data_IF_912135411216
#
_entry.id   IF_912135411216
#
_cell.length_a   1.000
_cell.length_b   1.000
_cell.length_c   1.000
_cell.angle_alpha   90.00
_cell.angle_beta   90.00
_cell.angle_gamma   90.00
#
_symmetry.space_group_name_H-M   'P 1'
#
loop_
_entity.id
_entity.type
_entity.pdbx_description
1 polymer ?
#
# COMPACT_ATOMS: atom_id res chain seq x y z
N UNK A 1 -6.45 -25.26 7.71
CA UNK A 1 -5.84 -25.65 8.81
C UNK A 1 -4.74 -26.78 8.62
N UNK A 2 -4.06 -27.20 9.40
CA UNK A 2 -2.53 -27.99 9.86
C UNK A 2 -2.09 -28.40 8.75
N UNK A 3 -2.66 -29.42 7.96
CA UNK A 3 -2.68 -29.88 6.60
C UNK A 3 -2.19 -29.16 5.49
N UNK A 4 -2.88 -28.14 5.47
CA UNK A 4 -3.00 -26.92 4.39
C UNK A 4 -1.43 -25.91 4.45
N UNK A 5 -0.92 -25.76 5.97
CA UNK A 5 -0.06 -25.01 6.05
C UNK A 5 1.55 -26.00 6.10
N UNK A 6 1.34 -27.01 6.13
CA UNK A 6 2.35 -28.29 6.70
C UNK A 6 3.04 -28.47 4.49
N UNK A 7 1.63 -28.39 3.67
CA UNK A 7 1.87 -28.34 2.59
C UNK A 7 2.82 -26.90 1.77
N UNK A 8 2.24 -25.96 2.31
CA UNK A 8 3.33 -25.02 2.15
C UNK A 8 4.18 -25.10 2.51
N UNK A 9 4.38 -25.17 3.86
CA UNK A 9 5.99 -25.31 4.48
C UNK A 9 6.65 -26.19 3.60
N UNK A 10 6.53 -27.33 2.63
CA UNK A 10 7.25 -27.74 1.91
C UNK A 10 7.86 -27.25 0.57
N UNK A 11 7.26 -25.77 0.31
CA UNK A 11 7.68 -25.04 -0.44
C UNK A 11 8.27 -23.46 0.28
N UNK A 12 8.51 -23.57 1.01
CA UNK A 12 8.84 -22.62 1.83
C UNK A 12 7.99 -21.08 2.23
N UNK A 13 6.32 -21.91 1.77
CA UNK A 13 5.71 -20.79 2.30
C UNK A 13 5.06 -20.54 3.72
N UNK A 14 5.09 -19.77 4.29
CA UNK A 14 4.78 -19.45 5.79
C UNK A 14 3.14 -18.10 5.77
N UNK A 15 2.83 -18.64 6.93
CA UNK A 15 1.80 -18.53 7.35
C UNK A 15 1.83 -17.21 7.51
N UNK A 16 1.09 -15.92 7.13
CA UNK A 16 0.94 -14.17 7.45
C UNK A 16 0.36 -14.38 8.93
N UNK A 17 1.79 -13.83 10.22
CA UNK A 17 0.36 -14.16 11.06
C UNK A 17 0.21 -12.36 11.36
N UNK A 18 -0.42 -12.10 12.38
CA UNK A 18 -0.93 -10.76 12.41
C UNK A 18 0.18 -10.12 13.08
N UNK A 19 0.04 -8.49 12.87
CA UNK A 19 0.90 -7.71 12.95
C UNK A 19 0.18 -6.56 13.75
N UNK A 20 1.07 -5.29 14.26
CA UNK A 20 0.48 -4.23 14.96
C UNK A 20 1.32 -3.13 14.27
N UNK A 21 0.35 -2.21 13.99
CA UNK A 21 0.60 -1.25 13.23
C UNK A 21 1.89 -0.21 14.28
N UNK A 22 2.91 0.49 13.44
CA UNK A 22 3.99 0.61 14.55
C UNK A 22 4.36 2.27 13.49
N UNK A 23 4.93 3.24 14.53
CA UNK A 23 5.05 4.64 13.67
C UNK A 23 5.75 5.70 14.94
N UNK A 24 5.63 6.53 15.20
CA UNK A 24 5.89 7.78 15.87
C UNK A 24 5.18 8.67 16.39
N UNK A 25 4.94 9.00 17.53
CA UNK A 25 4.28 9.73 17.97
C UNK A 25 4.74 11.20 18.91
N UNK A 26 3.52 12.32 18.63
CA UNK A 26 4.45 13.42 19.43
C UNK A 26 4.15 13.92 20.15
N UNK A 27 4.92 14.17 21.57
CA UNK A 27 4.05 14.50 22.81
C UNK A 27 4.58 15.84 22.64
N UNK A 28 3.63 16.87 23.76
CA UNK A 28 3.78 17.95 23.83
C UNK A 28 3.23 18.39 25.65
N UNK A 29 3.75 19.50 26.16
CA UNK A 29 4.07 19.28 27.23
C UNK A 29 4.99 20.12 28.02
N UNK A 30 4.89 20.03 29.50
CA UNK A 30 6.23 20.54 30.36
C UNK A 30 6.96 19.85 30.16
N UNK A 31 8.65 20.92 29.85
CA UNK A 31 9.81 20.65 29.78
C UNK A 31 10.12 19.88 31.33
N UNK A 32 10.94 18.10 30.74
CA UNK A 32 11.54 17.70 32.01
C UNK A 32 10.23 16.35 32.21
N UNK A 33 9.56 16.62 32.06
CA UNK A 33 8.26 15.59 31.60
C UNK A 33 8.41 14.29 31.24
N UNK A 34 9.21 13.25 32.20
CA UNK A 34 9.03 11.69 31.59
C UNK A 34 8.21 11.07 30.94
N UNK A 35 7.64 11.01 30.03
CA UNK A 35 6.56 10.18 29.40
C UNK A 35 7.17 8.15 29.25
N UNK A 36 7.04 7.95 30.21
CA UNK A 36 6.78 5.91 30.10
C UNK A 36 6.72 5.12 29.17
N UNK A 37 7.39 4.37 28.91
CA UNK A 37 7.10 2.94 28.23
C UNK A 37 5.89 2.58 28.78
N UNK A 38 4.76 2.27 27.81
CA UNK A 38 3.70 2.04 28.11
C UNK A 38 2.37 3.07 28.29
N UNK A 39 3.02 4.16 28.02
CA UNK A 39 1.77 5.07 28.18
C UNK A 39 0.90 5.31 26.93
N UNK A 40 -0.72 5.50 26.88
CA UNK A 40 -1.39 5.37 25.80
C UNK A 40 -1.71 6.66 25.14
N UNK A 41 -1.94 6.43 24.01
CA UNK A 41 -2.67 7.68 23.38
C UNK A 41 -3.88 7.02 22.37
N UNK A 42 -4.48 7.59 21.85
CA UNK A 42 -5.49 7.03 20.85
C UNK A 42 -6.24 8.01 20.13
N UNK A 43 -6.73 7.62 19.07
CA UNK A 43 -7.47 8.15 18.12
C UNK A 43 -8.92 8.10 18.48
N UNK A 44 -9.44 9.41 17.63
CA UNK A 44 -11.08 9.71 18.47
C UNK A 44 -12.11 8.32 18.14
N UNK A 45 -11.89 7.95 17.18
CA UNK A 45 -12.39 6.38 16.59
C UNK A 45 -12.47 5.29 18.02
N UNK A 46 -10.99 5.40 19.20
CA UNK A 46 -10.44 4.82 19.80
C UNK A 46 -9.81 3.75 19.91
N UNK A 47 -8.86 3.80 18.90
CA UNK A 47 -7.88 3.16 18.72
C UNK A 47 -6.74 3.33 18.86
N UNK A 48 -6.07 2.87 20.53
CA UNK A 48 -5.17 2.77 21.29
C UNK A 48 -3.84 2.37 20.60
N UNK A 49 -3.00 2.84 20.85
CA UNK A 49 -1.26 3.27 20.72
C UNK A 49 -0.74 3.15 21.93
N UNK A 50 0.23 2.41 21.95
CA UNK A 50 1.35 2.26 23.44
C UNK A 50 2.60 2.50 22.97
N UNK A 51 3.28 3.54 23.98
CA UNK A 51 4.84 4.26 23.75
C UNK A 51 5.24 2.95 24.22
N UNK A 52 6.90 2.68 23.12
CA UNK A 52 7.54 1.44 23.40
C UNK A 52 8.86 1.58 24.23
N UNK A 53 9.66 3.14 24.11
CA UNK A 53 10.46 3.51 24.36
C UNK A 53 10.30 4.98 25.49
N UNK A 54 10.48 4.83 26.51
CA UNK A 54 10.09 6.18 27.55
C UNK A 54 10.96 7.29 27.06
N UNK A 55 10.61 8.48 26.68
CA UNK A 55 11.82 9.64 26.77
C UNK A 55 11.17 10.88 27.23
N UNK A 56 12.37 11.97 27.78
CA UNK A 56 12.07 13.04 28.40
C UNK A 56 11.36 14.50 26.93
N UNK A 57 10.71 15.34 27.89
CA UNK A 57 9.77 16.28 26.94
C UNK A 57 11.47 17.50 27.47
N UNK A 58 11.74 17.87 26.27
CA UNK A 58 12.83 18.70 25.79
C UNK A 58 12.49 20.08 26.21
N UNK A 59 13.25 21.05 25.93
CA UNK A 59 13.03 22.48 26.58
C UNK A 59 12.55 23.05 25.73
N UNK A 60 11.86 22.53 24.38
CA UNK A 60 10.85 23.06 23.00
C UNK A 60 9.41 22.44 23.25
N UNK A 61 9.25 21.95 24.53
CA UNK A 61 7.91 21.66 25.13
C UNK A 61 7.20 20.25 24.39
N UNK A 62 8.13 19.27 23.48
CA UNK A 62 8.00 18.41 22.96
C UNK A 62 8.86 17.25 22.75
N UNK A 63 8.15 16.04 22.50
CA UNK A 63 8.75 14.64 22.61
C UNK A 63 8.47 14.03 21.66
N UNK A 64 9.27 13.50 20.28
CA UNK A 64 8.76 12.29 19.43
C UNK A 64 8.98 10.56 20.08
N UNK A 65 8.27 9.79 20.11
CA UNK A 65 8.53 8.86 20.87
C UNK A 65 7.98 7.31 19.56
N UNK A 66 9.11 6.14 19.81
CA UNK A 66 8.13 5.82 19.18
C UNK A 66 7.12 4.36 19.77
N UNK A 67 5.76 4.52 18.56
CA UNK A 67 4.81 4.03 19.28
C UNK A 67 3.93 2.95 18.57
N UNK A 68 3.37 1.71 18.81
CA UNK A 68 2.56 0.82 18.50
C UNK A 68 1.18 0.59 18.62
N UNK A 69 0.55 0.31 17.86
CA UNK A 69 -0.96 -0.21 18.49
C UNK A 69 -0.81 -1.32 19.13
N UNK A 70 -2.20 -1.36 20.00
CA UNK A 70 -2.52 -2.00 21.12
C UNK A 70 -2.75 -3.52 20.39
N UNK A 71 -3.51 -3.05 19.81
CA UNK A 71 -4.38 -4.86 18.85
C UNK A 71 -3.67 -4.83 17.39
N UNK A 72 -3.23 -5.95 17.10
CA UNK A 72 -2.73 -6.60 15.44
C UNK A 72 -3.99 -6.16 14.58
N UNK A 73 -3.29 -5.56 13.53
CA UNK A 73 -4.63 -5.41 12.42
C UNK A 73 -4.71 -4.34 11.51
N UNK A 74 -5.05 -4.04 10.85
CA UNK A 74 -5.45 -3.15 9.60
C UNK A 74 -6.00 -1.62 10.31
N UNK A 75 -6.96 -1.58 11.54
CA UNK A 75 -7.21 -0.84 12.16
C UNK A 75 -6.24 -0.37 12.78
N UNK A 76 -5.40 -0.34 13.10
CA UNK A 76 -4.35 0.14 13.52
C UNK A 76 -3.38 0.78 12.28
N UNK A 77 -3.46 0.88 11.06
CA UNK A 77 -3.22 2.20 10.06
C UNK A 77 -3.88 3.14 9.94
N UNK A 78 -2.94 4.06 11.10
CA UNK A 78 -4.15 5.29 10.89
C UNK A 78 -3.37 6.61 10.48
N UNK A 79 -4.20 7.32 9.74
CA UNK A 79 -3.09 8.87 9.07
C UNK A 79 -2.67 9.83 9.93
N UNK A 80 -1.97 10.57 9.36
CA UNK A 80 -1.37 11.59 10.09
C UNK A 80 -1.97 12.29 10.81
N UNK A 81 -1.76 12.46 11.84
CA UNK A 81 -2.64 13.20 12.79
C UNK A 81 -3.99 13.50 13.37
N UNK A 82 -3.89 11.81 13.35
CA UNK A 82 -5.03 11.40 14.03
C UNK A 82 -5.01 10.56 15.43
N UNK A 83 -3.87 10.62 15.50
CA UNK A 83 -3.88 10.30 17.09
C UNK A 83 -4.04 11.18 18.39
N UNK A 84 -4.34 11.51 18.66
CA UNK A 84 -5.15 12.77 19.34
C UNK A 84 -5.51 13.11 20.94
N UNK A 85 -6.07 11.76 21.59
CA UNK A 85 -6.51 11.68 22.33
C UNK A 85 -6.15 11.10 23.60
N UNK A 86 -5.45 11.39 24.61
CA UNK A 86 -4.79 11.10 25.94
C UNK A 86 -6.00 10.13 26.47
N UNK A 87 -5.08 8.91 26.83
CA UNK A 87 -6.20 7.74 27.12
C UNK A 87 -6.01 7.60 28.95
N UNK A 88 -5.22 8.57 29.28
CA UNK A 88 -4.53 8.23 30.97
C UNK A 88 -4.43 9.72 31.00
N UNK A 89 -5.34 11.16 31.05
CA UNK A 89 -5.10 12.24 31.39
C UNK A 89 -4.19 12.65 32.68
N UNK A 90 -3.75 13.34 32.58
CA UNK A 90 -3.13 13.87 34.25
C UNK A 90 -2.15 12.43 35.00
N UNK A 91 -1.67 11.37 33.93
CA UNK A 91 0.21 10.44 34.10
C UNK A 91 0.45 10.15 33.25
N UNK A 92 1.90 10.72 32.70
CA UNK A 92 1.77 11.50 33.89
C UNK A 92 1.63 12.97 33.83
N UNK A 93 1.57 13.77 35.01
CA UNK A 93 1.12 15.06 35.05
C UNK A 93 1.87 15.85 34.13
N UNK A 94 1.58 17.10 33.26
CA UNK A 94 2.51 17.81 32.78
C UNK A 94 2.32 17.88 31.16
N UNK A 95 1.66 16.29 30.65
CA UNK A 95 1.40 16.60 29.10
C UNK A 95 0.03 16.76 28.84
N UNK A 96 0.00 17.87 27.95
CA UNK A 96 -0.58 18.45 27.22
C UNK A 96 -1.67 18.23 25.81
N UNK A 97 -0.79 17.69 24.91
CA UNK A 97 -0.96 17.17 23.79
C UNK A 97 -0.41 15.74 23.10
N UNK A 98 -1.49 15.28 22.45
CA UNK A 98 -0.31 14.50 21.53
C UNK A 98 -0.84 14.40 20.28
N UNK A 99 0.42 13.96 19.33
CA UNK A 99 -0.26 13.40 17.66
C UNK A 99 1.11 12.66 16.94
N UNK A 100 0.51 11.79 15.66
CA UNK A 100 1.43 11.40 15.60
C UNK A 100 1.53 12.27 14.09
N UNK A 101 3.10 12.34 13.66
CA UNK A 101 3.36 13.45 12.70
C UNK A 101 3.25 12.85 11.65
N UNK A 102 3.36 11.36 10.99
CA UNK A 102 3.26 10.54 10.21
C UNK A 102 2.02 9.44 10.17
N UNK A 103 1.56 8.73 9.44
CA UNK A 103 0.68 7.84 9.27
C UNK A 103 1.16 6.29 10.22
N UNK A 104 0.82 5.80 11.10
CA UNK A 104 1.00 4.40 11.51
C UNK A 104 0.60 3.35 10.53
N UNK A 105 1.50 2.69 10.31
CA UNK A 105 1.67 1.37 9.15
C UNK A 105 1.77 0.04 9.44
N UNK A 106 1.53 -1.16 8.75
CA UNK A 106 2.34 -2.52 8.73
C UNK A 106 1.35 -3.16 10.01
N UNK A 107 0.33 -2.39 10.08
CA UNK A 107 -0.65 -3.45 10.93
C UNK A 107 -1.86 -4.21 10.11
N UNK A 108 -1.87 -5.41 10.25
CA UNK A 108 -2.41 -6.63 9.68
C UNK A 108 -3.14 -7.76 10.64
N UNK A 109 -4.12 -7.98 10.13
CA UNK A 109 -4.49 -8.92 10.71
C UNK A 109 -3.77 -10.65 10.46
N UNK A 110 -4.24 -11.70 10.96
CA UNK A 110 -3.63 -12.96 10.72
C UNK A 110 -4.32 -13.60 9.55
N UNK A 111 -3.65 -14.01 8.31
CA UNK A 111 -3.84 -14.15 7.08
C UNK A 111 -5.07 -15.41 7.63
N UNK A 112 -6.25 -15.24 6.78
CA UNK A 112 -7.10 -16.55 6.96
C UNK A 112 -6.52 -17.93 5.76
N UNK A 113 -7.40 -19.11 6.40
CA UNK A 113 -7.42 -20.34 5.16
C UNK A 113 -7.14 -20.55 4.18
N UNK A 114 -8.01 -19.27 3.70
CA UNK A 114 -8.57 -18.81 2.22
C UNK A 114 -7.51 -18.42 1.57
N UNK A 115 -6.94 -17.13 2.38
CA UNK A 115 -6.07 -16.41 1.54
C UNK A 115 -4.67 -17.06 1.55
N UNK A 116 -4.55 -18.27 2.54
CA UNK A 116 -3.68 -18.87 2.54
C UNK A 116 -3.42 -19.63 1.46
N UNK A 117 -4.37 -20.67 1.21
CA UNK A 117 -4.83 -21.23 -0.12
C UNK A 117 -4.67 -20.49 -1.44
N UNK A 118 -4.85 -19.41 -1.77
CA UNK A 118 -4.99 -18.61 -2.99
C UNK A 118 -3.37 -18.40 -3.24
N UNK A 119 -2.44 -18.12 -1.83
CA UNK A 119 -1.28 -17.84 -2.19
C UNK A 119 -0.66 -18.76 -2.39
N UNK A 120 -0.76 -20.04 -1.68
CA UNK A 120 -0.51 -21.42 -2.00
C UNK A 120 -0.25 -21.83 -3.54
N UNK A 121 -1.90 -22.04 -4.22
CA UNK A 121 -1.83 -21.86 -5.71
C UNK A 121 -1.03 -21.22 -6.30
N UNK A 122 -0.94 -19.98 -6.06
CA UNK A 122 0.14 -19.26 -6.93
C UNK A 122 1.22 -19.38 -7.00
N UNK A 123 1.70 -19.56 -5.75
CA UNK A 123 3.46 -20.42 -5.33
C UNK A 123 3.87 -21.07 -6.11
N UNK A 124 3.15 -22.35 -6.23
CA UNK A 124 3.43 -23.61 -7.11
C UNK A 124 3.98 -23.48 -8.31
N UNK A 125 3.38 -21.91 -8.81
CA UNK A 125 3.88 -21.57 -10.89
C UNK A 125 4.97 -20.88 -10.32
N UNK A 126 5.60 -20.63 -9.44
CA UNK A 126 7.09 -19.54 -9.47
C UNK A 126 7.89 -20.36 -8.58
N UNK A 127 8.09 -21.72 -8.42
CA UNK A 127 8.78 -22.10 -7.38
C UNK A 127 10.12 -22.72 -7.89
N UNK A 128 11.26 -21.66 -7.68
CA UNK A 128 12.36 -22.00 -7.80
C UNK A 128 13.46 -20.85 -8.98
N UNK A 129 12.72 -20.28 -9.17
CA UNK A 129 13.37 -19.27 -10.29
C UNK A 129 13.95 -18.07 -9.08
N UNK A 130 15.22 -17.71 -10.22
CA UNK A 130 15.58 -16.37 -9.70
C UNK A 130 15.62 -14.99 -11.18
N UNK A 131 14.72 -15.25 -12.24
CA UNK A 131 14.59 -14.12 -13.19
C UNK A 131 13.09 -13.20 -12.17
N UNK A 132 12.95 -12.28 -13.75
CA UNK A 132 12.25 -10.99 -13.11
C UNK A 132 10.78 -11.85 -12.75
N UNK A 133 10.25 -12.77 -13.86
CA UNK A 133 9.03 -13.49 -12.98
C UNK A 133 9.04 -13.85 -11.81
N UNK A 134 9.94 -14.70 -11.34
CA UNK A 134 10.45 -14.99 -10.28
C UNK A 134 10.19 -13.55 -8.86
N UNK A 135 11.03 -12.68 -8.77
CA UNK A 135 10.78 -11.74 -8.30
C UNK A 135 9.92 -11.01 -8.01
N UNK A 136 9.10 -11.26 -9.20
CA UNK A 136 7.87 -10.12 -9.21
C UNK A 136 6.84 -11.71 -8.40
N UNK A 137 6.60 -12.16 -8.96
CA UNK A 137 5.53 -13.60 -8.36
C UNK A 137 5.69 -13.58 -6.80
N UNK A 138 7.48 -13.66 -5.97
CA UNK A 138 7.86 -13.53 -4.15
C UNK A 138 7.31 -12.32 -4.17
N UNK A 139 7.26 -11.46 -4.56
CA UNK A 139 6.95 -10.03 -4.05
C UNK A 139 5.18 -9.76 -3.83
N UNK A 140 4.83 -10.43 -4.72
CA UNK A 140 2.98 -10.33 -4.85
C UNK A 140 2.55 -11.44 -3.70
N UNK A 141 3.40 -12.86 -3.25
CA UNK A 141 2.73 -13.68 -2.70
C UNK A 141 2.90 -13.55 -1.20
N UNK A 142 4.25 -12.88 -1.18
CA UNK A 142 4.52 -13.17 0.24
C UNK A 142 5.15 -11.33 1.17
N UNK A 143 4.72 -10.47 0.50
CA UNK A 143 4.58 -8.92 0.76
C UNK A 143 3.17 -8.50 0.87
N UNK A 144 2.62 -8.28 1.74
CA UNK A 144 1.19 -8.30 2.40
C UNK A 144 0.57 -6.51 1.53
N UNK A 145 -0.63 -6.07 1.10
CA UNK A 145 -0.54 -4.65 0.87
C UNK A 145 0.27 -4.06 -1.21
N UNK A 146 0.70 -5.20 -1.72
CA UNK A 146 1.12 -5.26 -2.78
C UNK A 146 0.09 -5.29 -3.44
N UNK A 147 -0.16 -4.21 -4.22
CA UNK A 147 -1.04 -4.91 -5.91
C UNK A 147 -0.74 -4.71 -6.75
N UNK A 148 0.50 -4.18 -7.60
CA UNK A 148 0.79 -4.32 -8.42
C UNK A 148 2.54 -4.33 -8.59
N UNK A 149 3.21 -4.90 -8.99
CA UNK A 149 4.64 -5.30 -9.41
C UNK A 149 4.63 -5.77 -11.21
N UNK A 150 6.05 -4.64 -11.47
CA UNK A 150 6.94 -5.08 -12.70
C UNK A 150 7.93 -5.25 -12.16
N UNK A 151 8.91 -5.83 -13.38
CA UNK A 151 10.51 -6.44 -12.64
C UNK A 151 11.03 -6.03 -14.11
N UNK A 152 12.05 -4.95 -14.31
CA UNK A 152 12.70 -4.88 -15.48
C UNK A 152 14.12 -5.36 -15.31
N UNK A 153 14.95 -6.31 -16.17
CA UNK A 153 15.98 -6.28 -16.31
C UNK A 153 16.87 -5.87 -17.29
N UNK A 154 17.79 -5.46 -17.30
CA UNK A 154 19.17 -5.02 -18.16
C UNK A 154 20.35 -6.11 -18.22
N UNK A 155 20.46 -7.28 -19.01
CA UNK A 155 21.61 -7.98 -19.06
C UNK A 155 22.48 -7.76 -20.31
N UNK A 156 22.24 -6.14 -20.38
CA UNK A 156 23.10 -6.07 -21.72
C UNK A 156 24.63 -5.07 -20.76
N UNK A 157 25.67 -4.77 -21.18
CA UNK A 157 26.76 -4.45 -20.92
C UNK A 157 27.00 -2.67 -20.40
N UNK A 158 25.89 -2.20 -21.43
CA UNK A 158 25.23 -0.41 -21.36
C UNK A 158 24.23 -0.35 -20.64
N UNK A 159 24.29 0.60 -20.12
CA UNK A 159 22.63 1.56 -19.73
C UNK A 159 21.79 1.61 -20.92
N UNK A 160 20.82 0.71 -20.83
CA UNK A 160 19.59 1.09 -21.55
C UNK A 160 19.07 2.62 -21.86
N UNK A 161 17.97 2.05 -22.24
CA UNK A 161 17.06 4.13 -23.08
C UNK A 161 16.28 4.13 -21.49
N UNK A 162 16.37 3.50 -20.87
CA UNK A 162 15.19 3.67 -19.50
C UNK A 162 15.94 4.15 -18.14
N UNK A 163 17.45 4.82 -18.25
CA UNK A 163 18.55 4.57 -17.17
C UNK A 163 18.63 3.29 -16.39
N UNK A 164 18.22 2.17 -16.82
CA UNK A 164 18.57 0.87 -15.97
C UNK A 164 19.84 0.76 -16.62
N UNK A 165 20.29 0.81 -15.09
CA UNK A 165 22.17 -0.17 -15.09
C UNK A 165 22.42 -0.90 -15.97
N UNK A 166 23.72 -1.02 -16.79
CA UNK A 166 24.23 -2.61 -16.92
C UNK A 166 23.97 -3.82 -15.77
N UNK A 167 23.88 -4.78 -16.62
CA UNK A 167 23.71 -5.70 -15.21
C UNK A 167 22.64 -5.55 -14.33
N UNK A 168 21.37 -4.68 -14.19
CA UNK A 168 20.42 -4.84 -12.91
C UNK A 168 19.50 -5.38 -13.35
N UNK A 169 18.54 -5.11 -12.35
CA UNK A 169 17.45 -5.27 -11.96
C UNK A 169 16.35 -4.13 -11.50
N UNK A 170 15.42 -3.38 -11.90
CA UNK A 170 14.49 -2.83 -11.24
C UNK A 170 13.32 -3.27 -10.87
N UNK A 171 12.55 -3.61 -9.41
CA UNK A 171 11.04 -4.19 -9.23
C UNK A 171 10.58 -2.73 -9.26
N UNK A 172 9.75 -2.37 -10.04
CA UNK A 172 8.76 -0.83 -9.29
C UNK A 172 7.86 -2.04 -8.64
N UNK A 173 6.90 -1.66 -7.73
CA UNK A 173 6.06 -2.22 -6.76
C UNK A 173 5.02 -1.11 -6.15
N UNK A 174 3.75 -1.27 -6.52
CA UNK A 174 2.89 -0.27 -5.97
C UNK A 174 1.83 -1.29 -4.31
N UNK A 175 2.02 -0.11 -3.43
CA UNK A 175 1.92 -0.85 -2.29
C UNK A 175 2.56 -1.96 -1.53
N UNK A 176 2.45 -2.26 -0.20
CA UNK A 176 3.28 -3.12 0.80
C UNK A 176 4.58 -1.97 0.94
N UNK A 177 5.17 -2.74 2.05
CA UNK A 177 6.29 -2.26 3.05
C UNK A 177 7.46 -2.21 2.33
N UNK A 178 8.40 -1.42 2.61
CA UNK A 178 9.61 -1.35 1.82
C UNK A 178 10.56 -2.37 2.32
N UNK A 179 10.59 -2.37 3.45
CA UNK A 179 11.04 -3.68 3.91
C UNK A 179 10.94 -4.71 3.78
N UNK A 180 9.60 -5.22 3.24
CA UNK A 180 9.14 -6.74 3.19
C UNK A 180 9.84 -7.41 1.77
N UNK A 181 9.31 -5.86 0.77
CA UNK A 181 9.57 -5.88 -0.21
C UNK A 181 10.94 -5.86 -0.51
N UNK A 182 12.11 -5.47 -0.31
CA UNK A 182 13.49 -5.24 -0.25
C UNK A 182 14.22 -7.01 0.10
N UNK A 183 13.21 -7.61 1.33
CA UNK A 183 13.54 -8.91 1.87
C UNK A 183 13.27 -9.68 0.72
N UNK A 184 11.90 -9.62 -0.44
CA UNK A 184 11.37 -10.45 -1.11
C UNK A 184 12.78 -10.52 -2.34
N UNK A 185 12.92 -9.24 -2.48
CA UNK A 185 14.12 -8.97 -4.18
C UNK A 185 15.15 -10.04 -3.76
N UNK A 186 15.68 -9.56 -2.05
CA UNK A 186 16.99 -9.64 -2.10
C UNK A 186 17.32 -11.63 -1.87
N UNK A 187 16.25 -12.28 -1.57
CA UNK A 187 15.93 -13.46 -1.29
C UNK A 187 15.88 -14.43 -2.66
N UNK A 188 15.44 -13.50 -3.64
CA UNK A 188 14.95 -14.22 -4.94
C UNK A 188 15.90 -13.31 -5.98
N UNK A 189 17.13 -12.49 -6.33
CA UNK A 189 17.73 -11.52 -6.81
C UNK A 189 18.84 -12.82 -7.30
N UNK A 190 19.51 -13.03 -8.13
CA UNK A 190 20.49 -13.70 -8.62
C UNK A 190 22.13 -12.87 -7.59
N UNK A 191 22.86 -13.72 -7.35
CA UNK A 191 24.12 -13.30 -6.50
C UNK A 191 24.76 -12.59 -7.85
N UNK A 192 25.58 -11.27 -7.86
CA UNK A 192 26.46 -10.26 -8.70
C UNK A 192 25.31 -9.30 -9.68
N UNK A 193 24.40 -9.95 -9.56
CA UNK A 193 23.14 -8.88 -10.64
C UNK A 193 22.72 -7.38 -9.18
N UNK A 194 23.10 -6.54 -9.42
CA UNK A 194 23.01 -5.04 -8.83
C UNK A 194 21.05 -4.83 -8.74
N UNK A 195 20.97 -4.31 -8.29
CA UNK A 195 19.03 -3.59 -7.52
C UNK A 195 19.28 -2.10 -8.01
N UNK A 196 18.78 -2.08 -8.29
CA UNK A 196 18.60 -0.49 -8.96
C UNK A 196 17.31 0.56 -8.45
N UNK A 197 17.05 1.71 -7.99
CA UNK A 197 15.71 2.22 -8.03
C UNK A 197 15.82 3.71 -7.07
N UNK A 198 14.73 3.90 -7.05
CA UNK A 198 14.83 5.00 -6.09
C UNK A 198 14.81 5.23 -4.23
N UNK A 199 14.39 3.74 -4.26
CA UNK A 199 14.24 3.25 -2.77
C UNK A 199 15.27 2.61 -2.46
N UNK A 200 15.48 2.68 -1.43
CA UNK A 200 17.00 2.36 -0.93
C UNK A 200 16.85 1.50 0.46
N UNK A 201 16.97 0.45 0.98
CA UNK A 201 16.70 -0.47 2.19
C UNK A 201 17.83 -1.61 2.56
N UNK A 202 18.21 -1.46 3.40
CA UNK A 202 19.03 -2.44 4.30
C UNK A 202 18.58 -3.24 4.41
N UNK A 203 18.79 -4.60 3.98
CA UNK A 203 18.59 -5.83 4.47
C UNK A 203 19.61 -6.74 5.00
N UNK A 204 19.44 -7.54 6.36
CA UNK A 204 20.39 -8.07 6.99
C UNK A 204 20.36 -9.80 6.38
N UNK A 205 21.18 -10.38 6.04
CA UNK A 205 21.31 -11.99 5.53
C UNK A 205 21.58 -12.93 6.63
N UNK A 206 21.00 -13.88 6.60
CA UNK A 206 21.50 -15.07 8.12
C UNK A 206 22.32 -15.20 8.35
N UNK A 207 23.42 -14.81 7.01
CA UNK A 207 25.50 -14.46 7.84
C UNK A 207 25.41 -13.48 8.36
N UNK A 208 25.01 -12.72 8.79
CA UNK A 208 24.94 -11.32 9.35
C UNK A 208 25.58 -10.52 8.48
N UNK A 209 25.66 -10.51 6.95
CA UNK A 209 26.10 -9.63 6.46
C UNK A 209 24.92 -8.79 5.92
N UNK A 210 25.43 -7.42 5.46
CA UNK A 210 24.08 -6.05 5.11
C UNK A 210 24.32 -5.99 3.92
N UNK A 211 23.03 -5.99 3.01
CA UNK A 211 22.83 -5.73 1.84
C UNK A 211 22.03 -4.56 1.94
N UNK A 212 22.30 -3.59 0.71
CA UNK A 212 21.61 -2.64 0.41
C UNK A 212 20.74 -3.02 -1.04
N UNK A 213 19.51 -2.93 -0.79
CA UNK A 213 18.65 -3.55 -1.60
C UNK A 213 17.53 -2.33 -2.52
N UNK A 214 17.64 -1.80 -4.17
CA UNK A 214 17.08 -0.83 -4.41
C UNK A 214 15.95 -1.39 -4.82
N UNK A 215 15.06 -0.42 -5.11
CA UNK A 215 13.49 -0.62 -5.78
C UNK A 215 12.84 0.27 -6.24
N UNK A 216 11.91 0.99 -6.61
CA UNK A 216 11.11 1.73 -7.08
C UNK A 216 9.46 1.55 -6.67
N UNK A 217 8.93 2.66 -6.51
CA UNK A 217 7.54 3.36 -6.10
C UNK A 217 7.10 3.62 -7.43
N UNK A 218 6.03 3.29 -8.27
CA UNK A 218 5.36 4.24 -9.35
C UNK A 218 4.88 5.42 -9.39
N UNK A 219 5.55 6.35 -10.43
CA UNK A 219 4.80 7.49 -10.18
C UNK A 219 3.28 7.52 -10.58
N UNK A 220 2.38 8.25 -9.54
CA UNK A 220 1.14 8.18 -9.47
C UNK A 220 0.45 8.80 -10.98
N UNK A 221 -0.24 8.69 -11.48
CA UNK A 221 -1.04 9.31 -12.84
C UNK A 221 -2.34 9.77 -11.95
N UNK A 222 -3.34 10.00 -11.53
CA UNK A 222 -4.38 10.54 -11.29
C UNK A 222 -5.63 10.77 -12.51
N UNK A 223 -6.61 10.04 -12.20
CA UNK A 223 -7.50 9.71 -13.54
C UNK A 223 -8.85 10.50 -12.76
N UNK A 224 -9.35 11.35 -13.47
CA UNK A 224 -10.63 11.92 -13.27
C UNK A 224 -11.78 11.96 -14.10
N UNK A 225 -13.05 11.23 -13.57
CA UNK A 225 -13.83 10.64 -14.25
C UNK A 225 -15.22 12.02 -14.01
N UNK A 226 -15.55 12.17 -14.68
CA UNK A 226 -16.93 12.53 -14.81
C UNK A 226 -18.22 12.48 -15.64
N UNK A 227 -18.82 11.41 -14.74
CA UNK A 227 -20.18 11.37 -15.90
C UNK A 227 -21.46 12.83 -15.75
N UNK A 228 -22.47 12.76 -16.70
CA UNK A 228 -23.26 13.69 -17.06
C UNK A 228 -24.31 12.97 -17.67
N UNK A 229 -25.41 13.25 -17.54
CA UNK A 229 -26.55 12.94 -17.81
C UNK A 229 -26.97 11.42 -17.60
N UNK A 230 -27.19 10.75 -16.68
CA UNK A 230 -27.14 9.69 -16.04
C UNK A 230 -28.77 9.09 -16.15
N UNK A 231 -28.83 8.63 -17.32
CA UNK A 231 -30.44 7.84 -17.34
C UNK A 231 -30.76 6.46 -16.47
N UNK A 232 -31.45 6.61 -15.61
CA UNK A 232 -31.73 4.81 -15.12
C UNK A 232 -33.15 4.85 -15.19
N UNK A 233 -33.15 3.05 -14.80
CA UNK A 233 -34.66 2.82 -14.76
C UNK A 233 -35.12 2.56 -13.08
N UNK A 234 -35.70 3.61 -12.91
CA UNK A 234 -36.41 3.38 -11.39
C UNK A 234 -36.65 2.36 -11.00
N UNK A 235 -36.93 1.14 -11.14
CA UNK A 235 -37.43 -0.11 -11.05
C UNK A 235 -36.38 -0.82 -10.49
N UNK A 236 -35.26 -0.70 -11.34
CA UNK A 236 -34.09 -1.50 -10.93
C UNK A 236 -32.95 -0.70 -10.82
N UNK A 237 -32.49 0.82 -11.09
CA UNK A 237 -31.70 1.21 -9.93
C UNK A 237 -31.41 1.12 -8.74
N UNK A 238 -30.38 0.66 -7.87
CA UNK A 238 -30.25 0.76 -6.19
C UNK A 238 -30.06 2.39 -5.80
N UNK A 239 -31.10 2.51 -4.75
CA UNK A 239 -30.51 3.78 -3.78
C UNK A 239 -29.24 4.15 -3.95
N UNK A 240 -28.36 3.41 -3.81
CA UNK A 240 -26.97 4.11 -3.47
C UNK A 240 -26.00 3.50 -4.89
N UNK A 241 -27.05 3.63 -5.98
CA UNK A 241 -26.34 3.43 -7.25
C UNK A 241 -25.28 3.97 -8.18
N UNK A 242 -25.48 5.33 -7.64
CA UNK A 242 -24.19 6.48 -7.91
C UNK A 242 -23.11 6.12 -7.30
N UNK A 243 -22.65 5.65 -5.62
CA UNK A 243 -22.07 5.11 -5.01
C UNK A 243 -21.21 3.79 -5.73
N UNK A 244 -22.45 2.83 -5.86
CA UNK A 244 -21.96 1.61 -6.75
C UNK A 244 -21.45 1.69 -8.02
N UNK A 245 -21.50 3.07 -9.00
CA UNK A 245 -20.80 3.36 -9.94
C UNK A 245 -19.58 4.15 -9.49
N UNK A 246 -19.29 4.64 -8.74
CA UNK A 246 -18.29 5.52 -8.13
C UNK A 246 -17.40 4.34 -7.40
N UNK A 247 -17.52 3.15 -6.39
CA UNK A 247 -16.79 2.12 -6.27
C UNK A 247 -16.34 1.24 -7.97
N UNK A 248 -17.14 0.55 -8.64
CA UNK A 248 -17.15 -0.38 -9.55
C UNK A 248 -15.82 0.91 -10.57
N UNK A 249 -16.13 2.28 -10.69
CA UNK A 249 -14.85 2.73 -11.29
C UNK A 249 -13.15 2.75 -10.59
N UNK A 250 -13.25 2.56 -9.18
CA UNK A 250 -12.32 2.58 -8.36
C UNK A 250 -11.52 1.54 -8.39
N UNK A 251 -12.35 0.72 -8.59
CA UNK A 251 -11.98 -0.94 -8.09
C UNK A 251 -11.59 -1.56 -9.94
N UNK A 252 -12.08 -0.31 -11.04
CA UNK A 252 -11.23 -0.72 -12.65
C UNK A 252 -10.26 -0.22 -12.03
N UNK A 253 -9.95 1.14 -12.05
CA UNK A 253 -8.73 1.83 -12.41
C UNK A 253 -7.52 2.08 -10.94
N UNK A 254 -7.91 1.64 -9.81
CA UNK A 254 -6.77 1.30 -8.92
C UNK A 254 -7.09 2.72 -7.63
N UNK A 255 -6.47 2.28 -6.61
CA UNK A 255 -6.81 2.91 -5.66
C UNK A 255 -5.24 2.92 -4.42
N UNK A 256 -5.16 4.02 -3.53
CA UNK A 256 -4.41 3.24 -2.61
C UNK A 256 -4.81 2.42 -1.70
N UNK A 257 -6.67 1.79 -1.92
CA UNK A 257 -7.21 0.69 -0.96
C UNK A 257 -7.00 -0.38 -2.03
N UNK A 258 -7.13 -0.45 -3.16
CA UNK A 258 -7.04 -1.86 -4.37
C UNK A 258 -6.21 -1.36 -5.72
N UNK A 259 -6.11 -2.24 -5.92
CA UNK A 259 -4.58 -2.54 -7.21
C UNK A 259 -5.24 -2.24 -8.68
N UNK A 260 -6.32 -2.12 -9.10
CA UNK A 260 -7.11 -1.91 -10.28
C UNK A 260 -6.31 -2.36 -11.29
N UNK A 261 -5.93 -1.46 -12.58
CA UNK A 261 -5.23 -1.42 -13.56
C UNK A 261 -3.90 -1.66 -12.86
N UNK A 262 -2.79 -2.43 -13.76
CA UNK A 262 -1.35 -2.80 -13.43
C UNK A 262 -0.38 -1.68 -13.35
N UNK A 263 0.96 -1.51 -13.58
CA UNK A 263 2.09 -0.51 -13.35
C UNK A 263 1.89 -0.72 -15.11
N UNK A 264 2.15 0.58 -15.86
CA UNK A 264 2.07 0.72 -17.14
C UNK A 264 0.78 0.23 -18.09
N UNK A 265 -0.32 0.17 -17.48
CA UNK A 265 -0.94 -0.02 -18.18
C UNK A 265 -2.56 1.30 -18.05
N UNK A 266 -3.11 1.76 -19.81
CA UNK A 266 -3.04 2.59 -20.31
C UNK A 266 -4.50 2.80 -19.51
N UNK A 267 -5.54 3.40 -19.32
CA UNK A 267 -6.51 3.76 -18.95
C UNK A 267 -7.66 3.99 -20.44
N UNK A 268 -8.23 2.72 -21.12
CA UNK A 268 -8.48 2.73 -22.25
C UNK A 268 -10.04 3.47 -21.90
N UNK A 269 -10.54 4.72 -22.86
CA UNK A 269 -11.67 5.50 -22.26
C UNK A 269 -13.17 4.37 -22.61
N UNK A 270 -12.71 3.42 -23.56
CA UNK A 270 -13.82 2.26 -24.16
C UNK A 270 -14.44 1.19 -23.10
N UNK A 271 -13.23 1.04 -22.09
CA UNK A 271 -13.57 0.09 -21.25
C UNK A 271 -14.51 0.22 -19.81
N UNK A 272 -14.76 1.86 -19.83
CA UNK A 272 -14.74 2.43 -18.38
C UNK A 272 -16.64 2.36 -18.63
N UNK A 273 -17.48 2.53 -19.81
CA UNK A 273 -18.45 2.29 -20.30
C UNK A 273 -19.26 0.93 -19.71
N UNK A 274 -18.30 -0.45 -19.94
CA UNK A 274 -18.66 -1.56 -19.44
C UNK A 274 -18.35 -2.04 -18.20
N UNK A 275 -17.59 -1.01 -17.18
CA UNK A 275 -17.75 -0.91 -15.57
C UNK A 275 -18.86 -0.16 -15.18
N UNK A 276 -18.99 0.59 -15.84
CA UNK A 276 -20.34 1.01 -15.39
C UNK A 276 -21.85 0.60 -15.31
N UNK A 277 -21.70 0.03 -16.98
CA UNK A 277 -22.89 -0.78 -17.15
C UNK A 277 -23.50 -1.84 -15.65
N UNK A 278 -21.97 -2.46 -15.22
CA UNK A 278 -22.31 -3.75 -13.67
C UNK A 278 -23.19 -3.21 -13.12
N UNK A 279 -23.73 -2.68 -13.24
CA UNK A 279 -25.06 -1.54 -12.16
C UNK A 279 -25.76 -1.31 -12.71
N UNK A 280 -27.33 -2.80 -11.91
CA UNK A 280 -27.91 -2.46 -12.28
C UNK A 280 -29.05 -1.20 -12.63
N UNK A 281 -29.68 -1.06 -13.65
CA UNK A 281 -30.77 0.30 -13.80
C UNK A 281 -29.92 1.17 -15.04
N UNK A 282 -28.54 1.40 -15.09
CA UNK A 282 -28.31 2.12 -15.72
C UNK A 282 -28.30 1.97 -17.02
N UNK A 283 -29.25 2.65 -17.78
CA UNK A 283 -29.68 2.98 -19.12
C UNK A 283 -28.70 3.71 -19.86
N UNK A 284 -28.58 5.09 -19.48
CA UNK A 284 -27.48 5.58 -20.62
C UNK A 284 -26.32 6.67 -20.15
N UNK A 285 -25.64 7.16 -20.44
CA UNK A 285 -24.88 8.48 -19.43
C UNK A 285 -23.83 9.22 -20.63
N UNK A 286 -23.44 10.59 -20.06
CA UNK A 286 -22.24 11.03 -20.96
C UNK A 286 -20.80 10.84 -19.94
N UNK A 287 -19.61 10.59 -20.72
CA UNK A 287 -18.49 10.49 -19.78
C UNK A 287 -17.71 10.93 -20.22
N UNK A 288 -16.56 11.14 -19.44
CA UNK A 288 -15.43 11.92 -20.19
C UNK A 288 -14.40 11.66 -18.82
N UNK A 289 -13.27 11.46 -19.31
CA UNK A 289 -11.95 11.86 -17.89
C UNK A 289 -10.73 12.62 -18.64
N UNK A 290 -10.22 12.87 -17.49
CA UNK A 290 -9.11 13.65 -17.53
C UNK A 290 -7.71 13.33 -16.57
N UNK A 291 -6.40 13.56 -16.85
CA UNK A 291 -5.40 13.15 -15.70
C UNK A 291 -5.14 14.55 -15.54
N UNK A 292 -5.71 15.45 -15.64
CA UNK A 292 -4.96 17.17 -14.51
C UNK A 292 -6.46 17.33 -13.86
N UNK A 293 -7.60 16.62 -14.44
CA UNK A 293 -8.91 17.26 -13.67
C UNK A 293 -9.22 18.58 -14.08
N UNK A 294 -8.82 18.84 -15.29
CA UNK A 294 -9.33 20.27 -15.92
C UNK A 294 -9.74 20.17 -17.37
N UNK A 295 -8.89 19.48 -17.94
CA UNK A 295 -9.43 19.00 -19.48
C UNK A 295 -9.67 17.72 -19.82
N UNK A 296 -11.24 17.87 -19.56
CA UNK A 296 -11.93 16.45 -19.84
C UNK A 296 -12.43 16.11 -21.15
N UNK A 297 -11.75 14.55 -21.52
CA UNK A 297 -12.09 14.41 -23.19
C UNK A 297 -12.37 13.23 -23.18
N UNK A 298 -12.33 12.48 -24.39
CA UNK A 298 -13.03 10.88 -24.87
C UNK A 298 -11.73 10.27 -25.39
N UNK A 299 -10.19 10.77 -25.16
CA UNK A 299 -9.23 9.86 -25.26
C UNK A 299 -8.41 8.74 -23.97
N UNK A 300 -7.56 8.15 -24.28
CA UNK A 300 -7.67 7.49 -23.96
C UNK A 300 -6.50 7.95 -23.16
N UNK A 301 -6.31 7.47 -21.43
CA UNK A 301 -4.88 8.12 -20.40
C UNK A 301 -3.63 7.07 -21.12
N UNK A 302 -2.65 7.41 -21.89
CA UNK A 302 -1.23 6.79 -21.55
C UNK A 302 -0.41 6.49 -20.44
N UNK A 303 -0.05 5.67 -19.76
CA UNK A 303 0.80 5.33 -18.65
C UNK A 303 1.89 4.72 -18.97
N UNK A 304 3.02 5.33 -18.87
CA UNK A 304 4.62 5.18 -18.72
C UNK A 304 4.66 3.85 -17.92
N UNK A 305 5.57 3.02 -18.48
CA UNK A 305 6.14 1.83 -18.07
C UNK A 305 6.42 1.83 -16.61
N UNK A 306 6.75 3.04 -15.97
CA UNK A 306 6.97 3.34 -14.39
C UNK A 306 5.40 4.04 -13.95
N UNK A 307 4.72 4.44 -13.94
CA UNK A 307 3.51 5.43 -13.71
C UNK A 307 2.77 4.31 -13.60
N UNK A 308 1.89 4.53 -12.53
CA UNK A 308 0.32 3.95 -11.98
C UNK A 308 -0.99 4.74 -12.49
N UNK A 309 -1.47 4.27 -13.21
CA UNK A 309 -3.23 4.83 -12.77
C UNK A 309 -4.02 4.71 -11.22
N UNK A 310 -4.44 5.50 -10.67
CA UNK A 310 -5.25 5.60 -9.50
C UNK A 310 -5.81 6.61 -10.01
N UNK A 311 -7.44 6.49 -8.87
CA UNK A 311 -8.57 7.27 -8.93
C UNK A 311 -8.84 7.19 -7.27
N UNK A 312 -9.96 8.11 -6.98
CA UNK A 312 -10.81 8.11 -5.90
C UNK A 312 -11.86 8.98 -5.71
N UNK A 313 -12.57 8.65 -5.01
CA UNK A 313 -13.77 9.17 -4.59
C UNK A 313 -14.26 9.91 -5.05
N UNK A 314 -13.45 11.18 -4.57
CA UNK A 314 -13.79 12.62 -4.66
C UNK A 314 -12.93 13.05 -6.45
N UNK A 315 -12.57 12.12 -7.15
CA UNK A 315 -12.56 12.62 -8.36
C UNK A 315 -13.06 11.93 -9.16
N UNK A 316 -14.32 11.12 -8.96
CA UNK A 316 -15.31 10.69 -9.84
C UNK A 316 -16.62 11.20 -9.35
N UNK A 317 -16.94 12.05 -10.68
CA UNK A 317 -18.32 13.48 -10.49
C UNK A 317 -19.20 12.58 -11.21
N UNK A 318 -20.35 12.57 -10.50
CA UNK A 318 -21.76 12.05 -11.57
C UNK A 318 -22.97 13.06 -11.17
N UNK A 319 -23.04 13.77 -12.02
CA UNK A 319 -24.44 14.54 -12.21
C UNK A 319 -25.68 14.29 -12.66
#
# INVERSE_FOLDING_TARGET
GTSLYNLGKAIGLRLLSEQKASGYITVKGTPGTIVPAGWLAATVAGYQFVVVAAGEIGSDGTVTLPAQATVAGADGNVEKETITTIVNPGIPEGITNVSNPAAFEGGRARETDEDYRDRYYKSVDYAGGVNADAIRGEILQNVEGVYAVIVYENDTDEEDSDGLPAHSIEAVVYGGLDGDIAKQIFRRKAAGIQTHGGKSVSVLSDSGATYTIKFSRPTLVDVWVKITDLVTDEDKFPTNGKALIKAAIIDYIGSDANGGTTIGEDIYYNRLPAVIYTVPGVLDFELKISSDGSAYNYDNIEISSRQKAVTAESKVSIT
#
